data_IF_212020126586
#
_entry.id   IF_212020126586
#
_cell.length_a   1.000
_cell.length_b   1.000
_cell.length_c   1.000
_cell.angle_alpha   90.00
_cell.angle_beta   90.00
_cell.angle_gamma   90.00
#
_symmetry.space_group_name_H-M   'P 1'
#
loop_
_entity.id
_entity.type
_entity.pdbx_description
1 polymer ?
#
# COMPACT_ATOMS: atom_id res chain seq x y z
N UNK A 1 18.64 3.48 -26.74
CA UNK A 1 17.50 2.83 -27.61
C UNK A 1 17.78 1.19 -27.42
N UNK A 2 16.70 0.19 -27.51
CA UNK A 2 17.71 -1.18 -27.57
C UNK A 2 17.34 -1.75 -28.88
N UNK A 3 18.23 -2.36 -29.02
CA UNK A 3 18.04 -3.13 -30.28
C UNK A 3 17.29 -4.40 -30.21
N UNK A 4 16.98 -4.56 -31.86
CA UNK A 4 16.04 -5.39 -31.85
C UNK A 4 16.79 -6.11 -32.65
N UNK A 5 17.34 -7.53 -32.20
CA UNK A 5 17.35 -8.50 -32.50
C UNK A 5 16.78 -9.49 -33.72
N UNK A 6 17.44 -9.54 -34.74
CA UNK A 6 16.83 -10.09 -35.61
C UNK A 6 17.55 -11.68 -36.32
N UNK A 7 16.66 -13.18 -36.45
CA UNK A 7 17.56 -14.14 -37.01
C UNK A 7 17.88 -13.62 -38.41
N UNK A 8 18.97 -14.13 -38.78
CA UNK A 8 19.04 -14.17 -40.08
C UNK A 8 19.11 -15.78 -40.51
N UNK A 9 18.18 -15.48 -41.48
CA UNK A 9 18.50 -16.67 -42.52
C UNK A 9 19.14 -16.99 -43.38
N UNK A 10 20.30 -17.63 -43.21
CA UNK A 10 21.07 -17.84 -44.31
C UNK A 10 20.05 -18.44 -45.75
N UNK A 11 21.09 -17.98 -46.67
CA UNK A 11 20.42 -18.43 -47.79
C UNK A 11 21.34 -20.60 -48.16
N UNK A 12 22.25 -20.31 -47.48
CA UNK A 12 22.87 -21.70 -47.33
C UNK A 12 23.02 -21.97 -45.67
N UNK A 13 22.70 -23.06 -45.29
CA UNK A 13 23.29 -23.06 -43.75
C UNK A 13 24.41 -23.95 -43.56
N UNK A 14 24.87 -23.63 -42.81
CA UNK A 14 26.28 -24.53 -42.11
C UNK A 14 27.32 -23.92 -43.19
N UNK A 15 27.53 -23.05 -44.17
CA UNK A 15 28.64 -22.53 -44.74
C UNK A 15 29.37 -21.60 -44.39
N UNK A 16 30.71 -22.28 -44.29
CA UNK A 16 31.72 -21.16 -44.24
C UNK A 16 32.59 -20.60 -45.58
N UNK A 17 33.07 -19.93 -45.59
CA UNK A 17 34.18 -19.45 -46.89
C UNK A 17 35.35 -19.19 -45.88
N UNK A 18 36.13 -20.00 -46.10
CA UNK A 18 37.49 -20.40 -46.29
C UNK A 18 38.13 -19.69 -47.44
N UNK A 19 39.00 -18.41 -47.09
CA UNK A 19 40.15 -17.89 -48.21
C UNK A 19 41.44 -18.67 -47.35
N UNK A 20 42.32 -19.10 -48.20
CA UNK A 20 43.41 -19.72 -47.64
C UNK A 20 44.68 -18.01 -47.42
N UNK A 21 45.27 -18.65 -46.47
CA UNK A 21 46.42 -17.19 -46.47
C UNK A 21 47.53 -16.86 -47.63
N UNK A 22 47.65 -18.08 -48.26
CA UNK A 22 48.89 -18.16 -49.26
C UNK A 22 47.84 -17.46 -50.73
N UNK A 23 46.75 -17.18 -50.69
CA UNK A 23 46.17 -16.61 -52.00
C UNK A 23 45.58 -17.47 -53.14
N UNK A 24 45.28 -18.06 -52.49
CA UNK A 24 44.33 -19.85 -52.89
C UNK A 24 42.70 -19.43 -53.04
N UNK A 25 42.18 -19.74 -54.01
CA UNK A 25 40.60 -19.42 -54.46
C UNK A 25 39.98 -19.75 -52.99
N UNK A 26 39.33 -18.76 -52.68
CA UNK A 26 38.06 -19.22 -51.40
C UNK A 26 37.16 -20.32 -51.70
N UNK A 27 37.02 -21.12 -50.62
CA UNK A 27 35.66 -22.11 -51.05
C UNK A 27 34.97 -22.29 -49.96
N UNK A 28 33.86 -22.61 -50.17
CA UNK A 28 32.69 -22.99 -49.03
C UNK A 28 32.80 -24.06 -48.55
N UNK A 29 32.73 -24.32 -47.37
CA UNK A 29 32.71 -25.97 -46.40
C UNK A 29 31.84 -25.89 -45.53
N UNK A 30 30.78 -27.12 -45.59
CA UNK A 30 29.93 -27.38 -44.39
C UNK A 30 30.92 -27.52 -42.90
N UNK A 31 30.63 -26.55 -41.90
CA UNK A 31 31.12 -26.87 -41.04
C UNK A 31 29.61 -27.87 -39.85
N UNK A 32 30.30 -29.14 -39.65
CA UNK A 32 29.44 -30.01 -38.75
C UNK A 32 29.61 -30.09 -37.60
N UNK A 33 28.89 -30.09 -36.62
CA UNK A 33 29.05 -29.65 -35.22
C UNK A 33 29.68 -31.31 -34.93
N UNK A 34 30.70 -31.83 -34.74
CA UNK A 34 31.37 -33.15 -34.34
C UNK A 34 31.18 -33.96 -32.44
N UNK A 35 29.93 -32.82 -31.75
CA UNK A 35 30.03 -33.31 -30.82
C UNK A 35 28.30 -33.37 -30.79
N UNK A 36 28.00 -34.27 -30.38
CA UNK A 36 26.65 -34.66 -29.65
C UNK A 36 26.41 -34.36 -28.13
N UNK A 37 26.08 -33.05 -27.51
CA UNK A 37 25.99 -32.63 -26.52
C UNK A 37 24.89 -33.27 -25.71
N UNK A 38 24.87 -33.84 -24.39
CA UNK A 38 23.41 -34.67 -23.98
C UNK A 38 22.73 -33.72 -23.27
N UNK A 39 23.36 -32.34 -23.17
CA UNK A 39 22.07 -31.62 -22.96
C UNK A 39 22.32 -30.45 -24.49
N UNK A 40 21.50 -30.39 -24.95
CA UNK A 40 20.94 -29.03 -25.89
C UNK A 40 21.20 -27.74 -25.17
N UNK A 41 22.14 -27.02 -25.04
CA UNK A 41 22.16 -25.48 -24.91
C UNK A 41 21.28 -24.49 -25.29
N UNK A 42 20.65 -23.48 -24.31
CA UNK A 42 19.81 -22.52 -25.39
C UNK A 42 19.87 -21.32 -26.79
N UNK A 43 19.52 -22.03 -28.14
CA UNK A 43 20.08 -21.62 -28.93
C UNK A 43 20.35 -20.29 -29.03
N UNK A 44 20.98 -19.86 -29.59
CA UNK A 44 21.54 -17.98 -29.89
C UNK A 44 20.68 -17.64 -30.47
N UNK A 45 19.00 -17.89 -30.29
CA UNK A 45 18.38 -17.00 -31.11
C UNK A 45 17.45 -15.53 -31.13
N UNK A 46 17.43 -14.70 -32.52
CA UNK A 46 17.06 -13.10 -31.63
C UNK A 46 15.69 -13.13 -30.70
N UNK A 47 14.91 -13.79 -30.89
CA UNK A 47 14.35 -14.65 -29.38
C UNK A 47 14.35 -14.38 -28.19
N UNK A 48 15.94 -15.13 -28.01
CA UNK A 48 16.47 -15.54 -26.01
C UNK A 48 17.35 -14.45 -26.78
N UNK A 49 18.23 -13.43 -27.34
CA UNK A 49 18.73 -12.15 -27.37
C UNK A 49 17.73 -11.62 -26.88
N UNK A 50 16.76 -11.06 -27.62
CA UNK A 50 15.79 -9.74 -27.27
C UNK A 50 15.76 -10.01 -25.63
N UNK A 51 15.17 -11.03 -25.57
CA UNK A 51 14.29 -11.52 -24.25
C UNK A 51 15.67 -10.91 -22.66
N UNK A 52 17.24 -11.28 -23.45
CA UNK A 52 18.18 -11.21 -22.53
C UNK A 52 18.63 -9.87 -22.76
N UNK A 53 18.24 -9.20 -23.53
CA UNK A 53 18.02 -7.46 -23.32
C UNK A 53 17.33 -6.88 -22.84
N UNK A 54 15.85 -7.22 -22.63
CA UNK A 54 14.87 -6.69 -21.97
C UNK A 54 14.80 -6.91 -20.70
N UNK A 55 15.54 -8.07 -20.12
CA UNK A 55 16.37 -8.60 -18.82
C UNK A 55 17.84 -7.86 -18.35
N UNK A 56 18.49 -7.23 -19.31
CA UNK A 56 19.17 -5.97 -19.23
C UNK A 56 19.07 -4.60 -19.33
N UNK A 57 18.10 -4.54 -19.50
CA UNK A 57 17.85 -2.90 -19.96
C UNK A 57 17.06 -2.61 -19.04
N UNK A 58 16.21 -3.13 -18.29
CA UNK A 58 15.38 -3.74 -16.76
C UNK A 58 16.65 -3.06 -15.99
N UNK A 59 17.18 -4.17 -15.38
CA UNK A 59 18.33 -4.22 -14.13
C UNK A 59 19.33 -2.80 -14.43
N UNK A 60 19.49 -2.59 -16.08
CA UNK A 60 20.78 -1.22 -16.09
C UNK A 60 19.91 0.09 -16.14
N UNK A 61 18.59 -0.06 -16.00
CA UNK A 61 18.12 1.25 -15.57
C UNK A 61 17.80 1.57 -14.16
N UNK A 62 18.79 1.08 -13.51
CA UNK A 62 18.52 1.84 -12.18
C UNK A 62 18.67 2.92 -11.55
N UNK A 63 17.48 3.36 -11.24
CA UNK A 63 17.43 4.80 -10.65
C UNK A 63 15.73 5.21 -10.60
N UNK A 64 15.09 4.67 -11.54
CA UNK A 64 13.82 5.53 -12.30
C UNK A 64 12.92 4.21 -11.52
N UNK A 65 12.02 4.60 -10.20
CA UNK A 65 11.48 3.47 -9.96
C UNK A 65 10.04 2.66 -10.56
N UNK A 66 10.31 1.64 -11.39
CA UNK A 66 9.82 0.96 -12.37
C UNK A 66 8.57 0.16 -12.13
N UNK A 67 7.89 0.86 -11.95
CA UNK A 67 6.23 0.93 -11.92
C UNK A 67 5.95 -0.55 -12.99
N UNK A 68 5.12 -1.55 -12.77
CA UNK A 68 4.55 -2.50 -13.50
C UNK A 68 3.13 -2.46 -13.28
N UNK A 69 2.07 -2.15 -14.27
CA UNK A 69 0.63 -2.54 -14.53
C UNK A 69 0.62 -3.69 -15.30
N UNK A 70 -0.37 -4.78 -14.62
CA UNK A 70 -0.18 -5.83 -15.31
C UNK A 70 -1.71 -6.13 -15.18
N UNK A 71 -2.51 -6.60 -16.22
CA UNK A 71 -3.71 -7.18 -16.13
C UNK A 71 -4.36 -8.32 -16.57
N UNK A 72 -5.00 -9.38 -15.24
CA UNK A 72 -5.33 -10.41 -14.99
C UNK A 72 -6.64 -10.49 -15.82
N UNK A 73 -7.22 -11.41 -16.14
CA UNK A 73 -8.39 -12.05 -16.39
C UNK A 73 -9.01 -13.70 -16.55
N UNK A 74 -10.04 -13.41 -16.02
CA UNK A 74 -11.07 -15.05 -15.88
C UNK A 74 -10.58 -15.50 -17.25
N UNK A 75 -10.71 -14.90 -18.42
CA UNK A 75 -10.44 -15.41 -20.04
C UNK A 75 -9.01 -15.50 -20.00
N UNK A 76 -8.27 -14.75 -19.69
CA UNK A 76 -6.77 -14.39 -20.27
C UNK A 76 -5.91 -15.80 -20.21
N UNK A 77 -4.66 -15.68 -20.35
CA UNK A 77 -3.75 -16.79 -20.52
C UNK A 77 -2.33 -16.19 -20.23
N UNK A 78 -1.85 -16.86 -19.66
CA UNK A 78 -0.31 -16.75 -18.74
C UNK A 78 0.68 -16.40 -19.68
N UNK A 79 0.69 -17.08 -20.60
CA UNK A 79 1.54 -16.72 -22.16
C UNK A 79 1.15 -15.31 -22.24
N UNK A 80 0.24 -14.57 -22.24
CA UNK A 80 0.33 -13.08 -22.26
C UNK A 80 0.99 -11.81 -22.17
N UNK A 81 1.24 -10.75 -22.46
CA UNK A 81 1.73 -9.73 -21.89
C UNK A 81 1.62 -9.42 -20.32
N UNK A 82 0.05 -9.62 -20.22
CA UNK A 82 -0.71 -8.66 -19.15
C UNK A 82 -0.78 -7.20 -19.49
N UNK A 83 -1.42 -7.27 -20.69
CA UNK A 83 -1.84 -5.41 -21.06
C UNK A 83 -3.28 -5.59 -20.96
N UNK A 84 -3.81 -4.34 -21.04
CA UNK A 84 -5.38 -4.51 -20.64
C UNK A 84 -5.87 -5.03 -21.61
N UNK A 85 -5.47 -5.14 -23.28
CA UNK A 85 -6.23 -5.68 -24.86
C UNK A 85 -5.48 -7.22 -24.17
N UNK A 86 -4.56 -7.98 -23.84
CA UNK A 86 -4.14 -9.36 -23.89
C UNK A 86 -3.52 -9.17 -22.18
N UNK A 87 -4.84 -9.71 -21.27
CA UNK A 87 -4.37 -9.66 -19.87
C UNK A 87 -3.92 -11.36 -19.64
N UNK A 88 -3.75 -11.59 -18.72
CA UNK A 88 -3.03 -12.91 -18.18
C UNK A 88 -4.22 -13.39 -17.16
N UNK A 89 -3.99 -14.57 -17.04
CA UNK A 89 -4.90 -15.70 -16.18
C UNK A 89 -4.56 -15.67 -14.85
N UNK A 90 -3.52 -15.41 -14.42
CA UNK A 90 -3.54 -15.80 -12.84
C UNK A 90 -2.47 -14.71 -12.19
N UNK A 91 -2.28 -14.48 -11.08
CA UNK A 91 -1.69 -13.71 -10.16
C UNK A 91 -0.64 -13.80 -9.98
N UNK A 92 -0.37 -15.51 -9.36
CA UNK A 92 0.95 -15.98 -9.25
C UNK A 92 2.04 -16.30 -10.48
N UNK A 93 1.30 -16.24 -11.53
CA UNK A 93 2.26 -15.94 -12.89
C UNK A 93 2.48 -14.51 -12.92
N UNK A 94 2.18 -13.80 -12.93
CA UNK A 94 2.21 -12.11 -12.81
C UNK A 94 3.22 -11.51 -11.99
N UNK A 95 3.14 -12.32 -10.78
CA UNK A 95 4.18 -12.35 -9.89
C UNK A 95 5.38 -12.49 -10.32
N UNK A 96 5.46 -14.12 -10.81
CA UNK A 96 6.66 -14.81 -11.05
C UNK A 96 7.22 -13.94 -12.54
N UNK A 97 6.61 -13.39 -12.92
CA UNK A 97 7.07 -12.91 -14.55
C UNK A 97 7.59 -11.51 -14.75
N UNK A 98 7.34 -10.82 -13.34
CA UNK A 98 7.46 -9.67 -13.35
C UNK A 98 8.23 -8.63 -12.13
N UNK A 99 7.49 -9.29 -10.93
CA UNK A 99 8.32 -8.79 -9.71
C UNK A 99 9.28 -8.78 -9.29
N UNK A 100 10.12 -9.96 -9.85
CA UNK A 100 11.61 -9.79 -9.60
C UNK A 100 12.67 -8.65 -10.40
N UNK A 101 11.56 -8.02 -11.33
CA UNK A 101 12.61 -6.69 -11.83
C UNK A 101 12.13 -5.35 -11.96
N UNK A 102 11.02 -5.32 -10.98
CA UNK A 102 10.19 -4.30 -10.51
C UNK A 102 10.41 -3.91 -9.15
N UNK A 103 10.46 -2.81 -8.90
CA UNK A 103 10.20 -2.33 -7.07
C UNK A 103 8.44 -2.23 -6.87
N UNK A 104 8.09 -2.36 -7.73
CA UNK A 104 6.54 -1.74 -7.27
C UNK A 104 5.60 -2.74 -8.74
N UNK A 105 4.92 -3.18 -8.06
CA UNK A 105 3.82 -4.10 -9.38
C UNK A 105 2.39 -3.75 -8.85
N UNK A 106 1.33 -3.34 -9.72
CA UNK A 106 0.08 -3.40 -9.82
C UNK A 106 -0.66 -4.31 -10.18
N UNK A 107 -1.17 -5.38 -10.18
CA UNK A 107 -1.97 -6.06 -10.89
C UNK A 107 -3.84 -5.84 -10.84
N UNK A 108 -3.94 -5.69 -11.75
CA UNK A 108 -5.49 -4.95 -12.11
C UNK A 108 -6.65 -6.21 -12.68
N UNK A 109 -7.25 -6.59 -11.62
CA UNK A 109 -8.03 -7.78 -12.22
C UNK A 109 -9.49 -7.22 -12.74
N UNK A 110 -9.72 -7.53 -13.56
CA UNK A 110 -10.70 -7.56 -14.85
C UNK A 110 -11.79 -8.26 -13.70
N UNK A 111 -13.37 -7.47 -14.14
CA UNK A 111 -14.63 -7.83 -13.84
C UNK A 111 -14.80 -9.49 -13.89
N UNK A 112 -14.82 -10.35 -12.66
CA UNK A 112 -15.12 -11.57 -12.64
C UNK A 112 -14.87 -12.66 -11.65
N UNK A 113 -14.86 -13.97 -11.54
CA UNK A 113 -14.37 -14.65 -10.56
C UNK A 113 -13.14 -15.57 -11.21
N UNK A 114 -11.93 -15.53 -9.75
CA UNK A 114 -11.03 -15.97 -10.41
C UNK A 114 -11.07 -17.06 -9.05
N UNK A 115 -10.40 -18.20 -9.53
CA UNK A 115 -10.32 -19.28 -8.74
C UNK A 115 -8.65 -19.75 -8.75
N UNK A 116 -8.26 -19.40 -7.29
CA UNK A 116 -6.30 -19.19 -7.69
C UNK A 116 -6.10 -19.66 -6.09
N UNK A 117 -5.02 -20.43 -6.06
CA UNK A 117 -4.46 -20.87 -4.85
C UNK A 117 -3.37 -19.19 -4.87
N UNK A 118 -3.18 -18.30 -4.75
CA UNK A 118 -1.96 -17.29 -4.62
C UNK A 118 -1.38 -17.78 -3.55
N UNK A 119 -0.85 -18.18 -2.79
CA UNK A 119 0.02 -18.53 -1.38
C UNK A 119 0.91 -17.65 -1.19
N UNK A 120 2.08 -18.05 -0.96
CA UNK A 120 3.00 -17.48 -0.41
C UNK A 120 3.61 -15.82 -1.43
N UNK A 121 3.16 -14.66 -1.04
CA UNK A 121 3.57 -13.42 -1.93
C UNK A 121 4.76 -13.06 -1.31
N UNK A 122 6.03 -13.93 -1.77
CA UNK A 122 7.81 -13.55 -1.19
C UNK A 122 8.11 -13.12 -2.57
N UNK A 123 8.81 -11.85 -2.59
CA UNK A 123 9.62 -11.42 -3.39
C UNK A 123 10.85 -10.29 -2.71
N UNK A 124 11.43 -10.31 -3.57
CA UNK A 124 12.95 -9.55 -2.65
C UNK A 124 12.91 -8.43 -2.05
N UNK A 125 12.16 -7.37 -3.13
CA UNK A 125 12.11 -6.02 -3.09
C UNK A 125 11.38 -5.42 -3.73
N UNK A 126 9.88 -6.16 -4.62
CA UNK A 126 8.87 -5.82 -5.03
C UNK A 126 7.64 -5.81 -4.24
N UNK A 127 6.93 -4.72 -4.19
CA UNK A 127 6.01 -4.17 -2.90
C UNK A 127 4.77 -4.12 -4.52
N UNK A 128 3.76 -5.62 -3.87
CA UNK A 128 2.60 -5.87 -4.65
C UNK A 128 1.22 -5.33 -4.43
N UNK A 129 0.71 -4.66 -5.25
CA UNK A 129 -0.63 -4.24 -5.38
C UNK A 129 -1.65 -5.11 -5.99
N UNK A 130 -2.72 -5.65 -5.22
CA UNK A 130 -3.83 -6.31 -6.34
C UNK A 130 -5.20 -5.63 -6.07
N UNK A 131 -5.58 -5.44 -6.96
CA UNK A 131 -7.05 -4.07 -7.16
C UNK A 131 -8.24 -4.87 -8.44
N UNK A 132 -9.63 -4.29 -8.35
CA UNK A 132 -10.08 -4.24 -9.21
C UNK A 132 -9.91 -3.32 -9.88
N UNK A 133 -9.52 -3.37 -11.57
CA UNK A 133 -9.95 -2.50 -12.28
C UNK A 133 -10.72 -1.89 -13.03
N UNK A 134 -12.13 -2.34 -12.50
CA UNK A 134 -13.53 -0.89 -12.50
C UNK A 134 -13.63 -0.72 -10.87
N UNK A 135 -13.16 -0.90 -9.80
CA UNK A 135 -12.72 -0.32 -8.50
C UNK A 135 -14.12 -0.09 -7.54
N UNK A 136 -14.34 -1.60 -7.83
CA UNK A 136 -15.71 -2.16 -7.42
C UNK A 136 -15.47 -3.75 -6.81
N UNK A 137 -15.64 -3.75 -5.80
CA UNK A 137 -14.94 -5.08 -4.79
C UNK A 137 -16.79 -5.85 -5.09
N UNK A 138 -17.43 -5.51 -5.23
CA UNK A 138 -18.77 -6.75 -5.91
C UNK A 138 -18.31 -7.32 -7.20
N UNK A 139 -17.29 -6.90 -8.35
CA UNK A 139 -17.34 -7.48 -9.54
C UNK A 139 -16.22 -8.20 -9.17
N UNK A 140 -15.77 -7.93 -8.40
CA UNK A 140 -14.13 -9.07 -8.73
C UNK A 140 -14.15 -9.82 -7.46
N UNK A 141 -13.93 -11.46 -7.92
CA UNK A 141 -13.98 -12.16 -6.81
C UNK A 141 -12.70 -13.32 -7.07
N UNK A 142 -12.28 -13.43 -5.66
CA UNK A 142 -11.33 -13.95 -5.77
C UNK A 142 -11.43 -15.59 -4.77
N UNK A 143 -11.59 -16.69 -5.08
CA UNK A 143 -11.76 -17.66 -4.84
C UNK A 143 -10.71 -18.45 -4.39
N UNK A 144 -10.37 -18.40 -3.13
CA UNK A 144 -8.87 -19.31 -2.82
C UNK A 144 -9.00 -20.16 -1.71
N UNK A 145 -8.62 -21.77 -1.64
CA UNK A 145 -8.41 -22.28 -0.79
C UNK A 145 -6.99 -22.36 -0.13
N UNK A 146 -6.07 -21.77 -0.52
CA UNK A 146 -4.73 -21.55 0.37
C UNK A 146 -4.82 -19.71 0.52
N UNK A 147 -3.69 -19.67 1.58
CA UNK A 147 -3.95 -18.32 2.46
C UNK A 147 -2.91 -17.37 1.48
N UNK A 148 -3.46 -16.38 1.38
CA UNK A 148 -2.41 -15.00 0.63
C UNK A 148 -1.81 -14.77 1.92
N UNK A 149 -0.67 -15.27 1.84
CA UNK A 149 0.44 -14.96 2.72
C UNK A 149 1.43 -13.51 2.24
N UNK A 150 1.51 -12.91 2.97
CA UNK A 150 2.82 -11.38 2.25
C UNK A 150 3.79 -11.91 3.53
N UNK A 151 4.70 -11.98 2.54
CA UNK A 151 6.37 -12.30 3.22
C UNK A 151 7.45 -11.27 2.92
N UNK A 152 6.82 -9.97 2.12
CA UNK A 152 7.28 -9.01 1.65
C UNK A 152 7.39 -7.67 2.06
N UNK A 153 8.02 -6.20 1.83
CA UNK A 153 7.77 -5.44 2.32
C UNK A 153 6.75 -4.38 2.56
N UNK A 154 5.75 -4.90 1.38
CA UNK A 154 4.15 -4.10 0.46
C UNK A 154 3.67 -5.05 0.08
N UNK A 155 2.37 -5.44 0.73
CA UNK A 155 1.29 -5.40 0.11
C UNK A 155 0.06 -4.72 -0.25
N UNK A 156 -0.85 -4.54 -0.92
CA UNK A 156 -1.74 -3.58 -1.31
C UNK A 156 -3.22 -4.67 -1.69
N UNK A 157 -4.18 -4.73 -1.27
CA UNK A 157 -5.25 -5.32 -1.55
C UNK A 157 -6.29 -4.17 -2.18
N UNK A 158 -6.73 -3.87 -2.60
CA UNK A 158 -8.01 -2.75 -2.68
C UNK A 158 -9.30 -3.03 -3.91
N UNK A 159 -10.75 -2.99 -3.42
CA UNK A 159 -11.57 -2.77 -4.10
C UNK A 159 -11.48 -4.65 -4.71
N UNK A 160 -11.58 -5.54 -3.89
CA UNK A 160 -11.76 -7.24 -3.84
C UNK A 160 -12.67 -7.91 -2.89
N UNK A 161 -12.98 -8.58 -2.90
CA UNK A 161 -13.83 -9.92 -2.77
C UNK A 161 -12.75 -11.10 -2.55
N UNK A 162 -12.32 -11.61 -1.33
CA UNK A 162 -11.79 -12.69 -1.11
C UNK A 162 -12.54 -13.71 -0.24
N UNK A 163 -12.89 -15.03 -0.78
CA UNK A 163 -13.16 -16.00 -0.48
C UNK A 163 -12.61 -17.24 -0.08
N UNK A 164 -11.85 -17.43 0.99
CA UNK A 164 -11.81 -18.70 1.45
C UNK A 164 -12.89 -19.55 1.09
N UNK A 165 -12.57 -20.78 0.77
CA UNK A 165 -13.28 -22.05 -0.01
C UNK A 165 -12.85 -23.12 1.02
N UNK A 166 -11.80 -22.92 1.65
CA UNK A 166 -10.83 -24.24 3.18
C UNK A 166 -11.30 -24.02 4.17
N UNK A 167 -11.47 -24.61 5.08
CA UNK A 167 -11.91 -24.53 6.28
C UNK A 167 -10.70 -24.61 7.28
N UNK A 168 -10.40 -23.41 8.49
CA UNK A 168 -9.59 -23.44 9.08
C UNK A 168 -8.06 -22.81 9.02
N UNK A 169 -8.14 -22.34 7.00
CA UNK A 169 -7.11 -21.76 6.51
C UNK A 169 -7.81 -20.38 6.52
N UNK A 170 -6.31 -19.57 6.99
CA UNK A 170 -6.69 -17.81 7.21
C UNK A 170 -6.56 -17.18 5.87
N UNK A 171 -7.83 -15.99 5.12
CA UNK A 171 -7.52 -15.84 4.06
C UNK A 171 -6.29 -14.96 4.08
N UNK A 172 -6.19 -14.11 4.71
CA UNK A 172 -4.84 -13.21 4.45
C UNK A 172 -3.97 -13.53 5.64
N UNK A 173 -2.57 -13.59 5.31
CA UNK A 173 -1.64 -13.80 6.69
C UNK A 173 -0.40 -12.65 6.36
N UNK A 174 -0.11 -11.85 7.51
CA UNK A 174 0.95 -10.86 7.46
C UNK A 174 2.03 -11.14 8.26
N UNK A 175 3.47 -11.81 7.39
CA UNK A 175 4.43 -12.63 8.33
C UNK A 175 5.46 -11.39 7.88
N UNK A 176 6.25 -10.52 8.55
CA UNK A 176 7.57 -10.19 8.47
C UNK A 176 7.32 -8.56 7.20
N UNK A 177 6.17 -7.93 7.23
CA UNK A 177 5.71 -7.33 5.91
C UNK A 177 5.02 -5.93 6.44
N UNK A 178 4.36 -5.32 5.67
CA UNK A 178 3.22 -3.87 5.73
C UNK A 178 1.87 -4.46 4.59
N UNK A 179 0.73 -4.87 5.48
CA UNK A 179 -0.21 -4.70 4.69
C UNK A 179 -1.33 -3.34 4.74
N UNK A 180 -1.95 -3.33 3.20
CA UNK A 180 -2.90 -1.92 3.25
C UNK A 180 -4.20 -2.75 2.43
N UNK A 181 -5.38 -2.94 3.21
CA UNK A 181 -6.36 -3.43 2.44
C UNK A 181 -7.76 -2.32 2.51
N UNK A 182 -7.62 -1.53 1.48
CA UNK A 182 -9.06 -0.96 1.43
C UNK A 182 -10.15 -1.30 0.53
N UNK A 183 -11.24 -0.89 0.80
CA UNK A 183 -12.63 -1.46 0.39
C UNK A 183 -12.71 -2.92 0.16
N UNK A 184 -12.57 -3.83 0.87
CA UNK A 184 -11.80 -5.22 0.45
C UNK A 184 -13.25 -5.82 1.31
N UNK A 185 -13.62 -7.18 0.73
CA UNK A 185 -14.43 -8.31 1.48
C UNK A 185 -13.72 -9.11 1.67
N UNK A 186 -13.84 -9.83 3.12
CA UNK A 186 -13.21 -11.46 3.38
C UNK A 186 -14.31 -11.83 3.83
N UNK A 187 -14.34 -12.83 3.33
CA UNK A 187 -15.49 -14.46 3.65
C UNK A 187 -14.64 -15.40 4.19
N UNK A 188 -14.84 -15.48 5.21
CA UNK A 188 -14.36 -17.17 5.82
C UNK A 188 -15.17 -17.96 5.97
N UNK A 189 -15.65 -19.38 5.76
CA UNK A 189 -16.56 -20.25 5.95
C UNK A 189 -17.14 -20.26 7.20
N UNK A 190 -18.47 -19.90 7.46
CA UNK A 190 -19.21 -20.09 9.19
C UNK A 190 -18.66 -21.25 10.29
N UNK A 191 -18.38 -22.35 9.53
CA UNK A 191 -17.24 -23.44 10.45
C UNK A 191 -16.32 -23.23 10.50
N UNK A 192 -15.69 -22.22 9.97
CA UNK A 192 -14.21 -21.92 10.14
C UNK A 192 -13.90 -21.25 11.28
N UNK A 193 -13.00 -21.94 12.08
CA UNK A 193 -12.14 -20.88 13.17
C UNK A 193 -11.15 -19.85 12.81
N UNK A 194 -10.70 -19.70 11.70
CA UNK A 194 -9.86 -18.91 11.40
C UNK A 194 -10.37 -17.12 11.73
N UNK A 195 -9.72 -16.58 11.97
CA UNK A 195 -9.93 -14.90 11.59
C UNK A 195 -9.71 -14.84 10.09
N UNK A 196 -10.33 -13.34 9.41
CA UNK A 196 -10.04 -12.51 8.19
C UNK A 196 -8.73 -12.51 8.04
N UNK A 197 -8.21 -11.69 8.82
CA UNK A 197 -6.86 -11.36 8.67
C UNK A 197 -6.40 -11.47 9.90
N UNK A 198 -5.05 -11.85 9.73
CA UNK A 198 -3.60 -12.13 10.60
C UNK A 198 -2.40 -11.03 10.45
N UNK A 199 -1.78 -11.25 11.75
CA UNK A 199 -0.99 -10.09 11.86
C UNK A 199 0.45 -10.95 12.68
N UNK A 200 1.48 -11.22 12.60
CA UNK A 200 2.50 -11.67 12.66
C UNK A 200 3.69 -11.21 12.58
N UNK A 201 4.77 -11.24 13.61
CA UNK A 201 6.17 -11.00 13.46
C UNK A 201 6.46 -9.89 13.08
N UNK A 202 6.23 -8.96 13.98
CA UNK A 202 6.10 -6.92 13.89
C UNK A 202 5.98 -6.49 12.46
N UNK A 203 4.88 -7.12 12.00
CA UNK A 203 4.08 -6.89 10.60
C UNK A 203 2.90 -5.35 11.10
N UNK A 204 3.05 -5.09 10.83
CA UNK A 204 1.49 -3.86 10.36
C UNK A 204 0.53 -3.88 9.34
N UNK A 205 -0.92 -3.63 9.36
CA UNK A 205 -1.58 -3.59 8.59
C UNK A 205 -2.47 -2.50 8.99
N UNK A 206 -2.98 -2.10 7.84
CA UNK A 206 -4.06 -1.08 7.58
C UNK A 206 -4.79 -1.34 6.87
N UNK A 207 -5.82 -1.91 7.72
CA UNK A 207 -7.88 -1.76 6.94
C UNK A 207 -8.22 -0.46 7.21
N UNK A 208 -8.98 -0.02 5.54
CA UNK A 208 -10.03 0.93 5.56
C UNK A 208 -11.09 0.26 4.81
N UNK A 209 -12.34 0.47 5.67
CA UNK A 209 -13.84 0.26 4.64
C UNK A 209 -13.87 -0.84 4.88
N UNK A 210 -13.51 -1.81 5.25
CA UNK A 210 -13.36 -3.47 4.71
C UNK A 210 -14.40 -4.08 5.27
N UNK A 211 -15.28 -5.17 4.79
CA UNK A 211 -16.16 -6.00 5.14
C UNK A 211 -15.58 -7.23 5.87
N UNK A 212 -15.42 -7.71 7.14
CA UNK A 212 -14.89 -8.94 7.72
C UNK A 212 -16.15 -9.72 7.93
N UNK A 213 -16.39 -10.84 7.14
CA UNK A 213 -17.18 -12.06 7.65
C UNK A 213 -16.36 -13.54 7.64
N UNK A 214 -15.81 -13.34 9.15
CA UNK A 214 -15.20 -14.66 9.55
C UNK A 214 -15.54 -15.63 10.43
N UNK A 215 -14.93 -16.59 10.67
CA UNK A 215 -15.74 -17.79 11.27
C UNK A 215 -15.48 -17.61 12.69
N UNK A 216 -14.73 -18.78 13.43
CA UNK A 216 -15.01 -18.48 15.03
C UNK A 216 -13.89 -17.80 15.25
N UNK A 217 -12.70 -17.30 14.86
CA UNK A 217 -11.86 -16.73 15.61
C UNK A 217 -12.02 -15.15 15.85
N UNK A 218 -11.42 -14.24 14.77
CA UNK A 218 -11.30 -12.68 14.98
C UNK A 218 -11.78 -12.34 13.63
N UNK A 219 -12.29 -11.11 13.31
CA UNK A 219 -12.53 -10.69 12.21
C UNK A 219 -10.57 -9.79 12.29
N UNK A 220 -10.14 -9.47 12.80
CA UNK A 220 -8.49 -9.43 13.12
C UNK A 220 -8.12 -10.36 14.01
N UNK A 221 -6.96 -10.98 14.05
CA UNK A 221 -5.95 -11.42 14.78
C UNK A 221 -4.23 -10.73 14.81
N UNK A 222 -3.81 -10.34 15.81
CA UNK A 222 -2.68 -9.56 15.51
C UNK A 222 -1.50 -10.90 16.76
N UNK A 223 -0.78 -11.13 16.81
CA UNK A 223 0.60 -11.44 17.44
C UNK A 223 1.50 -11.72 17.56
N UNK A 224 2.21 -11.16 18.13
CA UNK A 224 3.97 -10.20 17.93
C UNK A 224 3.82 -9.64 16.91
N UNK A 225 2.50 -9.04 16.56
CA UNK A 225 2.67 -7.88 15.26
C UNK A 225 2.87 -6.49 15.99
N UNK A 226 3.39 -5.48 15.18
CA UNK A 226 3.67 -4.45 15.57
C UNK A 226 2.48 -3.47 16.05
N UNK A 227 1.65 -2.95 14.86
CA UNK A 227 0.61 -2.20 14.97
C UNK A 227 -0.46 -2.32 14.06
N UNK A 228 -2.00 -2.61 13.97
CA UNK A 228 -2.96 -3.15 13.28
C UNK A 228 -3.58 -2.06 13.28
N UNK A 229 -4.44 -1.20 12.17
CA UNK A 229 -5.27 -0.12 12.45
C UNK A 229 -6.61 -0.99 11.30
N UNK A 230 -7.51 -0.60 12.15
CA UNK A 230 -8.80 -1.14 11.20
C UNK A 230 -9.94 -0.27 11.53
N UNK A 231 -9.81 0.80 10.24
CA UNK A 231 -10.95 2.11 10.58
C UNK A 231 -12.32 1.92 9.52
N UNK A 232 -13.34 2.24 9.95
CA UNK A 232 -14.74 1.72 9.29
C UNK A 232 -14.52 0.37 8.79
N UNK A 233 -14.27 -0.75 9.32
CA UNK A 233 -14.81 -1.95 9.29
C UNK A 233 -15.95 -2.58 9.46
N UNK A 234 -16.51 -3.32 8.90
CA UNK A 234 -17.82 -4.12 9.30
C UNK A 234 -18.22 -4.89 9.33
N UNK A 235 -19.13 -5.86 9.38
CA UNK A 235 -19.59 -7.45 9.49
C UNK A 235 -20.52 -7.32 8.71
N UNK A 236 -21.04 -8.28 7.96
CA UNK A 236 -22.26 -8.86 7.65
C UNK A 236 -22.57 -9.81 8.49
N UNK A 237 -21.61 -10.53 9.68
CA UNK A 237 -22.06 -11.90 10.05
C UNK A 237 -21.75 -11.52 11.38
N UNK A 238 -22.25 -11.93 13.09
CA UNK A 238 -21.36 -11.95 13.90
C UNK A 238 -20.27 -13.16 13.84
N UNK A 239 -19.36 -11.52 14.25
CA UNK A 239 -18.24 -12.39 14.44
C UNK A 239 -18.04 -13.13 15.83
N UNK A 240 -17.11 -13.92 16.22
CA UNK A 240 -16.48 -14.57 17.53
C UNK A 240 -16.37 -13.54 18.23
N UNK A 241 -15.22 -12.69 17.59
CA UNK A 241 -14.21 -11.57 18.16
C UNK A 241 -14.19 -10.74 17.06
N UNK A 242 -14.48 -9.61 16.92
CA UNK A 242 -14.05 -8.31 16.11
C UNK A 242 -12.64 -8.09 16.64
N UNK A 243 -11.87 -8.03 17.31
CA UNK A 243 -10.24 -7.76 17.21
C UNK A 243 -9.61 -8.59 18.60
N UNK A 244 -8.20 -9.10 18.35
CA UNK A 244 -7.80 -9.97 19.02
C UNK A 244 -6.17 -10.14 19.22
N UNK A 245 -5.82 -9.00 19.70
CA UNK A 245 -4.23 -8.86 19.99
C UNK A 245 -3.62 -9.58 21.17
N UNK A 246 -2.47 -10.20 20.87
CA UNK A 246 -1.97 -10.98 22.06
C UNK A 246 -0.11 -10.25 22.00
N UNK A 247 0.39 -10.99 22.91
CA UNK A 247 1.96 -11.21 22.56
C UNK A 247 2.97 -9.88 22.12
N UNK A 248 1.98 -8.55 23.09
CA UNK A 248 2.10 -7.28 22.73
C UNK A 248 1.53 -6.70 21.62
N UNK A 249 1.13 -7.22 21.03
CA UNK A 249 0.56 -6.33 19.54
C UNK A 249 -0.69 -5.39 20.04
N UNK A 250 -0.50 -4.84 18.59
CA UNK A 250 -1.54 -3.43 19.11
C UNK A 250 -2.68 -3.21 17.67
N UNK A 251 -3.89 -3.27 18.76
CA UNK A 251 -4.70 -2.95 17.23
C UNK A 251 -5.83 -1.89 17.56
N UNK A 252 -5.19 -0.94 16.82
CA UNK A 252 -6.47 0.50 16.53
C UNK A 252 -7.70 0.55 15.73
N UNK A 253 -8.74 0.40 16.50
CA UNK A 253 -9.96 0.12 15.57
C UNK A 253 -11.41 0.76 15.80
N UNK A 254 -12.17 0.47 14.75
CA UNK A 254 -13.55 1.48 15.30
C UNK A 254 -14.39 0.33 15.09
N UNK A 255 -14.86 0.76 16.38
CA UNK A 255 -16.23 -0.39 16.77
C UNK A 255 -17.14 -0.53 15.58
N UNK A 256 -17.40 -0.87 14.52
CA UNK A 256 -18.27 -0.98 13.14
C UNK A 256 -18.49 -2.47 13.04
N UNK A 257 -17.49 -3.25 13.71
CA UNK A 257 -18.47 -4.51 12.97
C UNK A 257 -18.95 -5.35 14.33
N UNK A 258 -19.74 -6.17 13.69
CA UNK A 258 -20.88 -6.90 14.91
C UNK A 258 -19.81 -8.14 15.55
N UNK A 259 -19.82 -8.43 16.58
CA UNK A 259 -18.81 -9.44 17.08
C UNK A 259 -19.38 -9.84 18.49
N UNK A 260 -19.22 -11.00 19.61
CA UNK A 260 -19.70 -11.57 20.62
C UNK A 260 -18.80 -11.10 22.05
N UNK A 261 -17.37 -10.55 21.23
CA UNK A 261 -16.66 -10.32 21.95
C UNK A 261 -16.09 -9.36 21.07
N UNK A 262 -16.05 -7.60 20.77
CA UNK A 262 -15.38 -6.52 20.33
C UNK A 262 -14.05 -6.79 20.29
N UNK A 263 -13.43 -6.85 22.07
CA UNK A 263 -11.92 -6.50 21.76
C UNK A 263 -11.55 -7.81 22.84
N UNK A 264 -10.72 -8.44 22.40
CA UNK A 264 -9.57 -9.46 23.42
C UNK A 264 -8.62 -9.60 22.97
N UNK A 265 -7.84 -9.21 24.51
CA UNK A 265 -6.37 -9.04 24.82
C UNK A 265 -5.51 -10.28 26.17
N UNK A 266 -4.51 -10.83 25.28
CA UNK A 266 -3.94 -11.44 25.98
C UNK A 266 -2.62 -11.56 25.99
N UNK A 267 -1.56 -11.48 27.08
CA UNK A 267 0.21 -11.60 26.87
C UNK A 267 0.52 -10.13 26.62
N UNK A 268 -0.12 -8.91 27.26
CA UNK A 268 0.38 -7.75 26.65
C UNK A 268 -0.26 -6.95 25.74
N UNK A 269 -0.84 -7.78 24.81
CA UNK A 269 -2.02 -7.35 23.72
C UNK A 269 -2.87 -6.11 23.97
N UNK A 270 -3.24 -5.50 22.86
CA UNK A 270 -3.87 -4.30 23.46
C UNK A 270 -5.03 -3.84 22.06
N UNK A 271 -6.25 -3.98 22.67
CA UNK A 271 -7.01 -3.17 21.34
C UNK A 271 -8.03 -2.21 21.80
N UNK A 272 -7.36 -1.09 20.76
CA UNK A 272 -7.37 0.44 21.18
C UNK A 272 -9.23 0.62 20.57
N UNK A 273 -10.30 0.89 21.17
CA UNK A 273 -10.90 1.51 20.33
C UNK A 273 -11.26 2.97 19.99
N UNK A 274 -10.68 3.29 18.56
CA UNK A 274 -11.17 4.60 18.16
C UNK A 274 -12.37 4.87 18.38
N UNK A 275 -12.69 6.02 19.63
CA UNK A 275 -13.85 6.28 19.67
C UNK A 275 -14.66 6.83 18.19
N UNK A 276 -15.88 6.67 17.84
CA UNK A 276 -16.51 6.47 16.20
C UNK A 276 -16.50 7.77 16.10
N UNK A 277 -15.47 8.46 15.59
CA UNK A 277 -14.81 9.96 14.96
C UNK A 277 -15.39 9.96 13.89
N UNK A 278 -16.78 10.34 13.61
CA UNK A 278 -17.35 10.70 12.84
C UNK A 278 -16.52 11.95 12.50
N UNK A 279 -15.85 11.47 11.43
CA UNK A 279 -14.90 12.39 10.31
C UNK A 279 -15.93 13.11 9.77
N UNK A 280 -16.65 14.00 9.97
CA UNK A 280 -17.32 14.86 9.42
C UNK A 280 -16.31 15.74 8.48
N UNK A 281 -15.46 15.79 7.95
CA UNK A 281 -14.60 16.91 6.93
C UNK A 281 -15.70 17.66 6.34
N UNK A 282 -15.83 18.45 7.50
CA UNK A 282 -16.75 19.76 7.08
C UNK A 282 -15.36 20.44 6.31
N UNK A 283 -15.24 20.63 5.24
CA UNK A 283 -14.58 21.55 4.76
C UNK A 283 -14.64 21.63 3.00
N UNK A 284 -15.77 23.44 2.78
CA UNK A 284 -14.98 24.00 2.15
C UNK A 284 -14.32 23.74 1.85
N UNK A 285 -13.35 23.88 0.50
CA UNK A 285 -12.02 24.07 0.04
C UNK A 285 -11.24 25.29 1.06
N UNK A 286 -10.47 25.02 1.86
CA UNK A 286 -10.15 25.97 2.50
C UNK A 286 -9.64 25.96 4.10
N UNK A 287 -10.47 24.97 4.44
CA UNK A 287 -10.11 24.90 6.69
C UNK A 287 -9.65 23.21 5.69
N UNK A 288 -8.61 23.22 5.74
CA UNK A 288 -7.99 21.53 6.68
C UNK A 288 -7.60 21.57 7.88
N UNK A 289 -8.35 20.89 8.54
CA UNK A 289 -8.02 20.27 9.74
C UNK A 289 -7.47 18.84 9.99
N UNK A 290 -6.83 18.43 10.45
CA UNK A 290 -6.22 17.08 11.01
C UNK A 290 -5.97 16.83 12.44
N UNK A 291 -5.82 15.91 12.08
CA UNK A 291 -5.75 15.27 13.94
C UNK A 291 -5.32 14.06 13.50
N UNK A 292 -4.29 13.90 14.64
CA UNK A 292 -4.02 12.09 14.54
C UNK A 292 -3.43 12.39 16.31
N UNK A 293 -3.36 10.86 16.79
CA UNK A 293 -3.64 10.58 18.12
C UNK A 293 -2.21 9.10 18.16
N UNK A 294 -1.72 9.23 18.28
CA UNK A 294 -0.81 8.02 18.73
C UNK A 294 -1.20 7.22 20.40
N UNK A 295 -0.86 6.08 20.00
CA UNK A 295 -1.14 4.92 21.15
C UNK A 295 -1.08 5.44 22.94
N UNK A 296 0.29 6.25 22.95
CA UNK A 296 0.78 6.55 24.22
C UNK A 296 0.11 8.15 24.46
N UNK A 297 -1.17 8.22 23.97
CA UNK A 297 -2.19 9.69 24.18
C UNK A 297 -1.27 10.67 23.64
N UNK A 298 -0.17 10.81 22.66
CA UNK A 298 -0.05 11.81 22.56
C UNK A 298 -1.07 12.63 20.90
N UNK A 299 -1.16 13.15 20.89
CA UNK A 299 -2.09 14.46 20.33
C UNK A 299 -1.48 14.49 19.29
N UNK A 300 -1.67 14.99 18.08
CA UNK A 300 -1.42 15.72 17.10
C UNK A 300 -2.49 16.72 16.21
N UNK A 301 -2.66 17.59 16.26
CA UNK A 301 -3.87 18.82 15.48
C UNK A 301 -3.04 19.87 14.28
N UNK A 302 -3.53 19.62 13.63
CA UNK A 302 -3.33 20.69 12.52
C UNK A 302 -4.37 21.42 11.92
N UNK A 303 -4.23 22.69 11.48
CA UNK A 303 -4.91 23.58 10.27
C UNK A 303 -4.50 24.56 9.63
N UNK A 304 -5.48 25.21 9.60
CA UNK A 304 -5.05 26.76 8.88
C UNK A 304 -5.96 27.74 9.39
N UNK A 305 -5.65 28.92 9.45
CA UNK A 305 -6.90 29.80 9.45
C UNK A 305 -6.29 31.64 8.69
N UNK A 306 -6.84 32.06 8.72
CA UNK A 306 -7.26 33.43 7.51
C UNK A 306 -6.99 34.34 9.05
N UNK A 307 -5.50 35.38 8.90
CA UNK A 307 -5.39 36.13 9.68
C UNK A 307 -5.43 37.82 8.98
N UNK A 308 -6.30 38.62 8.78
CA UNK A 308 -6.13 40.29 8.04
C UNK A 308 -5.68 41.41 9.37
N UNK A 309 -4.69 41.71 8.95
CA UNK A 309 -4.02 43.25 9.84
C UNK A 309 -5.07 44.19 9.05
N UNK A 310 -4.85 44.51 10.29
CA UNK A 310 -6.20 46.28 9.98
C UNK A 310 -5.26 47.20 9.37
N UNK A 311 -3.83 47.41 9.66
CA UNK A 311 -2.98 47.94 8.68
C UNK A 311 -1.39 47.51 8.14
N UNK A 312 -1.48 48.01 7.18
CA UNK A 312 0.24 47.26 6.75
C UNK A 312 1.36 47.79 8.28
N UNK A 313 2.22 46.59 8.48
CA UNK A 313 2.93 46.61 9.53
C UNK A 313 2.46 46.22 11.18
N UNK A 314 1.24 46.59 11.23
CA UNK A 314 0.60 46.07 12.33
C UNK A 314 0.09 44.89 12.91
N UNK A 315 0.77 44.16 13.88
CA UNK A 315 0.22 43.35 14.95
C UNK A 315 -1.19 42.68 14.54
N UNK A 316 -1.63 41.90 14.30
CA UNK A 316 -3.25 40.89 14.15
C UNK A 316 -2.91 39.76 15.11
N UNK A 317 -3.45 40.07 16.34
CA UNK A 317 -4.08 38.61 16.77
C UNK A 317 -5.20 37.54 16.34
N UNK A 318 -5.34 36.44 16.61
CA UNK A 318 -6.12 35.68 16.40
C UNK A 318 -6.15 34.67 17.44
N UNK A 319 -7.12 34.45 18.28
CA UNK A 319 -7.37 33.05 19.29
C UNK A 319 -8.13 32.00 18.51
N UNK A 320 -7.23 31.09 18.40
CA UNK A 320 -7.23 30.04 17.46
C UNK A 320 -7.93 28.36 19.01
N UNK A 321 -9.31 28.26 18.96
CA UNK A 321 -9.11 26.87 19.55
C UNK A 321 -9.02 25.74 18.95
N UNK A 322 -7.94 24.78 19.77
CA UNK A 322 -7.80 23.80 19.62
C UNK A 322 -9.27 22.56 18.94
N UNK A 323 -9.64 22.08 18.23
CA UNK A 323 -11.02 20.65 17.59
C UNK A 323 -10.55 19.80 19.34
N UNK A 324 -9.73 19.29 19.54
CA UNK A 324 -9.42 18.95 21.39
C UNK A 324 -9.07 19.68 22.19
N UNK A 325 -9.51 19.47 22.79
CA UNK A 325 -8.36 19.95 24.42
C UNK A 325 -7.47 18.95 24.53
N UNK A 326 -5.77 19.30 25.21
CA UNK A 326 -4.93 18.43 25.34
C UNK A 326 -4.79 18.59 26.89
N UNK A 327 -4.40 17.53 27.69
CA UNK A 327 -4.59 17.47 28.68
C UNK A 327 -3.17 18.46 29.62
N UNK A 328 -2.04 18.45 28.67
CA UNK A 328 -0.96 19.55 29.31
C UNK A 328 -1.01 20.45 28.18
N UNK A 329 0.11 21.69 28.52
CA UNK A 329 0.34 22.52 27.45
C UNK A 329 0.94 22.06 26.28
N UNK A 330 0.20 22.41 24.90
CA UNK A 330 0.94 21.83 23.71
C UNK A 330 1.84 22.43 23.00
N UNK A 331 3.01 21.83 22.35
CA UNK A 331 4.02 22.83 21.57
C UNK A 331 3.20 23.23 20.13
N UNK A 332 3.32 24.35 20.08
CA UNK A 332 2.39 24.82 18.94
C UNK A 332 3.52 25.67 18.11
N UNK A 333 3.37 25.14 16.44
CA UNK A 333 3.90 25.95 15.61
C UNK A 333 3.08 26.51 14.92
N UNK A 334 3.70 27.81 13.90
CA UNK A 334 2.73 28.39 13.22
C UNK A 334 3.80 29.25 12.10
N UNK A 335 2.82 28.85 10.68
CA UNK A 335 3.78 29.99 9.89
C UNK A 335 2.88 30.21 8.70
N UNK A 336 3.39 31.39 8.27
CA UNK A 336 2.41 31.90 6.94
C UNK A 336 2.61 31.35 5.84
N UNK A 337 1.81 30.82 5.37
CA UNK A 337 1.44 30.55 3.50
C UNK A 337 1.57 31.53 3.38
N UNK A 338 3.13 32.27 2.25
CA UNK A 338 2.89 33.41 1.62
C UNK A 338 4.42 33.11 0.49
N UNK A 339 3.99 33.87 -0.54
CA UNK A 339 4.99 33.22 -1.37
C UNK A 339 6.96 34.20 -1.39
N UNK A 340 6.25 35.22 -0.83
CA UNK A 340 7.69 35.77 0.34
C UNK A 340 7.86 35.91 1.78
N UNK A 341 8.46 35.11 2.52
CA UNK A 341 8.33 34.90 3.73
C UNK A 341 8.93 36.17 4.77
N UNK A 342 9.87 36.58 3.73
CA UNK A 342 10.55 38.15 4.39
C UNK A 342 9.64 39.27 4.81
N UNK A 343 8.62 39.11 4.00
CA UNK A 343 7.41 40.25 4.13
C UNK A 343 6.20 39.90 5.71
N UNK A 344 6.36 38.90 5.95
CA UNK A 344 5.62 38.01 7.07
C UNK A 344 6.30 37.52 8.54
N UNK A 345 5.73 37.77 9.37
CA UNK A 345 6.19 37.19 11.03
C UNK A 345 4.83 36.62 11.72
N UNK A 346 5.36 35.59 11.72
CA UNK A 346 3.97 34.71 12.79
C UNK A 346 4.79 34.42 14.05
N UNK A 347 4.11 34.71 15.06
CA UNK A 347 4.64 34.36 16.28
C UNK A 347 3.37 33.51 16.95
N UNK A 348 3.83 32.45 18.02
CA UNK A 348 2.25 31.74 18.88
C UNK A 348 2.51 32.90 20.48
N UNK A 349 1.19 32.90 21.07
CA UNK A 349 1.63 33.06 22.84
C UNK A 349 0.32 32.26 23.55
N UNK A 350 0.61 32.50 24.37
CA UNK A 350 -0.17 31.57 25.24
C UNK A 350 -1.05 32.55 26.51
N UNK A 351 -0.14 33.39 26.95
CA UNK A 351 -0.45 34.01 28.37
C UNK A 351 -1.79 34.97 28.37
N UNK A 352 -2.36 35.33 27.43
CA UNK A 352 -3.70 35.99 26.77
C UNK A 352 -5.00 34.71 26.47
N UNK A 353 -4.56 33.85 26.58
CA UNK A 353 -5.55 32.95 26.20
C UNK A 353 -6.40 32.40 27.77
N UNK A 354 -7.52 31.90 27.71
CA UNK A 354 -8.18 31.67 29.06
C UNK A 354 -7.73 30.37 29.20
N UNK A 355 -7.55 29.26 28.41
CA UNK A 355 -7.24 27.86 28.69
C UNK A 355 -6.03 27.49 28.09
N UNK A 356 -4.53 27.72 28.19
CA UNK A 356 -3.71 27.40 27.03
C UNK A 356 -3.42 25.79 26.76
N UNK A 357 -4.58 25.04 27.28
CA UNK A 357 -4.68 23.46 26.81
C UNK A 357 -5.94 23.23 25.81
N UNK A 358 -6.49 24.31 25.50
CA UNK A 358 -7.57 24.97 24.70
C UNK A 358 -7.38 26.00 23.90
N UNK A 359 -6.59 26.42 23.59
CA UNK A 359 -6.15 27.85 23.27
C UNK A 359 -4.46 27.94 22.81
N UNK A 360 -4.66 28.65 21.87
CA UNK A 360 -3.25 29.99 21.69
C UNK A 360 -3.61 30.74 21.13
N UNK A 361 -2.88 32.00 21.43
CA UNK A 361 -3.11 32.91 20.12
C UNK A 361 -1.99 33.43 19.13
N UNK A 362 -2.06 33.21 18.15
CA UNK A 362 -1.13 33.38 17.16
C UNK A 362 -1.06 35.00 16.48
N UNK A 363 -0.24 35.31 16.12
CA UNK A 363 -0.11 37.07 15.92
C UNK A 363 0.86 37.20 14.60
N UNK A 364 0.26 37.72 13.94
CA UNK A 364 0.35 38.24 12.37
C UNK A 364 1.15 39.41 12.24
N UNK A 365 2.21 39.54 11.91
CA UNK A 365 2.65 41.07 11.58
C UNK A 365 2.75 40.89 9.82
N UNK A 366 2.97 42.06 9.14
CA UNK A 366 2.45 41.68 7.67
C UNK A 366 2.82 43.61 6.89
N UNK A 367 3.66 43.45 5.98
CA UNK A 367 3.96 44.65 5.71
C UNK A 367 2.70 45.29 4.49
N UNK A 368 1.27 44.69 4.21
CA UNK A 368 0.21 44.94 4.04
C UNK A 368 -0.72 44.45 4.63
N UNK A 369 -2.02 44.96 4.68
CA UNK A 369 -3.42 44.99 4.92
C UNK A 369 -4.25 43.69 4.93
N UNK A 370 -3.26 42.94 3.62
CA UNK A 370 -4.05 41.45 2.95
C UNK A 370 -4.59 40.20 3.75
N UNK A 371 -5.44 39.55 3.74
CA UNK A 371 -5.53 38.31 4.48
C UNK A 371 -4.51 37.31 3.75
N UNK A 372 -3.91 36.90 4.81
CA UNK A 372 -2.91 35.63 5.17
C UNK A 372 -2.86 34.44 5.95
N UNK A 373 -3.03 33.24 5.19
CA UNK A 373 -3.42 31.96 5.71
C UNK A 373 -2.00 31.54 6.76
N UNK A 374 -2.62 31.37 7.47
CA UNK A 374 -1.48 30.72 8.42
C UNK A 374 -1.72 29.18 8.86
N UNK A 375 -0.73 28.48 8.54
CA UNK A 375 -0.45 27.22 9.00
C UNK A 375 -0.10 26.94 10.43
N UNK A 376 -0.83 26.44 11.19
CA UNK A 376 -0.30 25.85 12.78
C UNK A 376 -0.01 24.16 12.67
N UNK A 377 0.14 23.79 13.73
CA UNK A 377 0.76 22.11 14.21
C UNK A 377 1.00 22.61 15.47
N UNK A 378 -0.04 21.77 16.21
CA UNK A 378 0.06 21.53 17.91
C UNK A 378 0.53 20.01 18.40
N UNK A 379 1.25 19.72 19.03
CA UNK A 379 1.21 18.49 19.51
C UNK A 379 1.81 18.46 21.06
N UNK A 380 0.89 17.71 21.64
CA UNK A 380 0.97 17.18 23.01
C UNK A 380 0.15 16.20 23.56
N UNK A 381 -0.18 15.93 25.12
CA UNK A 381 -0.84 15.07 25.15
C UNK A 381 -2.29 15.31 25.24
N UNK A 382 -2.79 14.22 24.78
CA UNK A 382 -4.28 14.19 24.27
C UNK A 382 -5.32 13.79 25.89
N UNK A 383 -6.04 14.16 25.90
CA UNK A 383 -7.31 13.55 27.23
C UNK A 383 -6.93 12.36 26.65
N UNK A 384 -6.97 11.35 27.59
CA UNK A 384 -7.21 9.73 27.82
C UNK A 384 -9.04 10.00 27.98
N UNK A 385 -9.21 9.16 26.79
CA UNK A 385 -10.67 8.87 26.91
C UNK A 385 -11.18 8.29 27.74
N UNK A 386 -12.22 8.51 28.90
CA UNK A 386 -12.25 7.46 29.88
C UNK A 386 -13.50 6.39 29.17
#
# INVERSE_FOLDING_TARGET
MPFDFKDRVPTKLGRVKITPENGGAAYYAVVERADEPSIVGTPLSAANLNAAQETLVYSSTTGTSTWKSVYISPTGKDTNAGTEASPMATIKAAIRKYAKWHKTMDIFLMDGEYTEDVGPIATDQCGVSIRSASEDKNKVTLNTADEIECHINLLRLYNITINMTAANLRPVIVNGGTLYMYNCRINVPETSTASCVNVYNGSTAWLMNCVLNGGGAAGVYANQGLLVRAFNCTSERTLFRGFFATNGSVIEYTPTVTATTMAYETNNGKCIPLAARAGTRQGTMGAQFGRYRTYDGLLMQWGQVSITPSAANTPKSHVLTFPIPYQEIPLVYAMASVNDPSLVRVSTYRANVEDPKTQVEIFLTRNTASATFVIWFAIGKGLVDE
#
